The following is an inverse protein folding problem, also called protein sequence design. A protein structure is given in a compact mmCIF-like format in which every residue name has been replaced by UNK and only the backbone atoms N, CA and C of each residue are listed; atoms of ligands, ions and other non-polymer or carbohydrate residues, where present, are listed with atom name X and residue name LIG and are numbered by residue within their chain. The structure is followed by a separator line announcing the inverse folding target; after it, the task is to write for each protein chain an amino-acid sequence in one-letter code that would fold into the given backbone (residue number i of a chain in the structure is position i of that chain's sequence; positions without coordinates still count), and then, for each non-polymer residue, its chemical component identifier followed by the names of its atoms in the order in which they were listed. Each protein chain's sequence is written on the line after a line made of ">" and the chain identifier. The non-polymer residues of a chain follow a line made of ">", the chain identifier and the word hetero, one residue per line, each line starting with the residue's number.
data_IF_002726866728
#
_entry.id   IF_002726866728
#
_cell.length_a   1.000
_cell.length_b   1.000
_cell.length_c   1.000
_cell.angle_alpha   90.00
_cell.angle_beta   90.00
_cell.angle_gamma   90.00
#
_symmetry.space_group_name_H-M   'P 1'
#
loop_
_entity.id
_entity.type
_entity.pdbx_description
1 polymer ?
#
# COMPACT_ATOMS: atom_id res chain seq x y z
N UNK A 1 34.89 -69.42 -31.43
CA UNK A 1 35.77 -69.31 -30.22
C UNK A 1 35.09 -68.36 -29.69
N UNK A 2 34.41 -68.31 -28.85
CA UNK A 2 34.41 -68.28 -27.30
C UNK A 2 34.62 -67.17 -26.54
N UNK A 3 33.66 -66.16 -26.21
CA UNK A 3 33.42 -65.77 -25.01
C UNK A 3 34.45 -64.12 -24.20
N UNK A 4 33.55 -63.90 -23.62
CA UNK A 4 32.57 -63.31 -22.68
C UNK A 4 32.43 -61.98 -22.47
N UNK A 5 30.83 -61.54 -22.13
CA UNK A 5 30.60 -60.44 -20.82
C UNK A 5 31.54 -59.81 -19.71
N UNK A 6 30.48 -58.74 -19.78
CA UNK A 6 30.63 -58.08 -18.56
C UNK A 6 29.18 -57.06 -18.15
N UNK A 7 28.30 -57.12 -17.24
CA UNK A 7 27.22 -56.56 -16.84
C UNK A 7 27.56 -56.11 -15.60
N UNK A 8 27.24 -54.66 -15.48
CA UNK A 8 27.28 -54.48 -13.63
C UNK A 8 26.68 -53.65 -13.53
N UNK A 9 25.22 -53.53 -12.57
CA UNK A 9 24.64 -52.29 -12.26
C UNK A 9 25.20 -52.04 -10.54
N UNK A 10 25.48 -51.35 -9.95
CA UNK A 10 25.01 -50.69 -8.58
C UNK A 10 25.06 -49.42 -8.03
N UNK A 11 23.84 -48.84 -7.41
CA UNK A 11 23.91 -48.04 -5.67
C UNK A 11 23.59 -47.02 -6.23
N UNK A 12 22.33 -46.77 -5.10
CA UNK A 12 22.35 -45.20 -4.92
C UNK A 12 22.40 -45.43 -3.21
N UNK A 13 22.85 -45.00 -2.39
CA UNK A 13 22.38 -43.29 -2.11
C UNK A 13 23.53 -42.65 -1.39
N UNK A 14 23.53 -41.39 -1.15
CA UNK A 14 23.69 -40.50 -0.18
C UNK A 14 24.73 -39.29 -0.39
N UNK A 15 24.64 -38.79 -1.11
CA UNK A 15 25.29 -37.67 -0.91
C UNK A 15 24.51 -36.60 -0.86
N UNK A 16 24.59 -35.86 0.50
CA UNK A 16 23.90 -34.52 0.69
C UNK A 16 24.46 -33.71 0.33
N UNK A 17 23.74 -33.30 -0.62
CA UNK A 17 23.74 -32.33 -1.72
C UNK A 17 23.54 -30.85 -0.51
N UNK A 18 24.34 -30.41 -0.21
CA UNK A 18 24.87 -29.18 0.33
C UNK A 18 24.70 -28.11 -0.80
N UNK A 19 23.81 -27.38 -0.57
CA UNK A 19 23.49 -26.31 -1.50
C UNK A 19 24.63 -26.15 -2.04
N UNK A 20 25.17 -26.57 -3.21
CA UNK A 20 25.89 -25.46 -4.25
C UNK A 20 25.01 -24.57 -5.06
N UNK A 21 24.93 -23.60 -4.82
CA UNK A 21 24.32 -22.45 -5.43
C UNK A 21 24.26 -22.75 -6.71
N UNK A 22 22.97 -23.17 -7.62
CA UNK A 22 22.75 -23.50 -8.76
C UNK A 22 22.78 -21.40 -8.99
N UNK A 23 23.50 -21.54 -10.15
CA UNK A 23 23.66 -19.65 -10.13
C UNK A 23 22.75 -19.07 -10.86
N UNK A 24 21.96 -18.89 -10.12
CA UNK A 24 20.38 -18.59 -9.79
C UNK A 24 20.48 -16.68 -9.40
N UNK A 25 21.29 -16.14 -8.25
CA UNK A 25 21.24 -15.16 -8.24
C UNK A 25 22.92 -14.91 -8.18
N UNK A 26 23.36 -13.74 -9.10
CA UNK A 26 24.81 -13.29 -9.24
C UNK A 26 25.72 -13.21 -8.18
N UNK A 27 27.14 -13.71 -8.17
CA UNK A 27 27.36 -13.68 -7.39
C UNK A 27 29.01 -12.37 -7.18
N UNK A 28 29.10 -11.21 -6.70
CA UNK A 28 29.72 -9.95 -6.55
C UNK A 28 30.37 -10.04 -4.94
N UNK A 29 32.18 -10.70 -5.24
CA UNK A 29 32.98 -10.33 -4.24
C UNK A 29 32.70 -11.62 -3.03
N UNK A 30 31.98 -12.98 -3.58
CA UNK A 30 32.31 -13.56 -2.22
C UNK A 30 30.62 -13.99 -1.99
N UNK A 31 29.49 -12.75 -2.07
CA UNK A 31 28.21 -12.75 -1.96
C UNK A 31 27.56 -13.22 -3.00
N UNK A 32 26.00 -13.72 -2.52
CA UNK A 32 24.77 -14.08 -3.34
C UNK A 32 24.15 -12.77 -3.60
N UNK A 33 23.86 -12.56 -4.55
CA UNK A 33 23.12 -11.15 -4.61
C UNK A 33 23.65 -9.72 -3.92
N UNK A 34 24.58 -9.59 -3.73
CA UNK A 34 25.72 -8.18 -3.49
C UNK A 34 25.00 -7.02 -2.86
N UNK A 35 25.07 -7.34 -1.61
CA UNK A 35 25.39 -6.22 -0.32
C UNK A 35 26.19 -6.41 0.74
N UNK A 36 27.05 -5.43 1.31
CA UNK A 36 27.71 -5.95 2.15
C UNK A 36 27.84 -5.82 3.61
N UNK A 37 28.46 -6.70 4.73
CA UNK A 37 28.76 -6.65 6.22
C UNK A 37 27.56 -6.32 7.34
N UNK A 38 26.49 -6.28 7.15
CA UNK A 38 26.00 -6.94 8.25
C UNK A 38 25.09 -7.92 8.39
N UNK A 39 25.70 -8.61 8.82
CA UNK A 39 24.98 -10.01 9.80
C UNK A 39 23.57 -9.69 10.53
N UNK A 40 22.65 -10.40 9.52
CA UNK A 40 21.43 -10.32 9.82
C UNK A 40 21.52 -11.71 10.75
N UNK A 41 21.10 -11.31 12.26
CA UNK A 41 20.42 -12.61 13.32
C UNK A 41 19.55 -12.69 12.85
N UNK A 42 18.87 -13.52 11.78
CA UNK A 42 17.30 -14.41 12.08
C UNK A 42 17.27 -14.62 13.84
N UNK A 43 16.49 -14.11 14.14
CA UNK A 43 15.61 -14.23 16.02
C UNK A 43 14.61 -16.09 15.02
N UNK A 44 14.82 -17.02 15.26
CA UNK A 44 14.32 -18.29 15.41
C UNK A 44 13.03 -18.13 16.24
N UNK A 45 12.16 -17.49 16.05
CA UNK A 45 11.01 -17.81 17.17
C UNK A 45 10.63 -19.13 17.13
N UNK A 46 9.60 -19.51 17.98
CA UNK A 46 9.04 -21.01 18.04
C UNK A 46 8.18 -21.29 16.93
N UNK A 47 8.73 -22.60 16.24
CA UNK A 47 8.01 -22.58 15.16
C UNK A 47 6.45 -22.66 15.27
N UNK A 48 5.88 -21.96 14.86
CA UNK A 48 4.26 -21.75 15.02
C UNK A 48 3.91 -23.38 14.42
N UNK A 49 3.44 -24.47 15.23
CA UNK A 49 3.29 -25.66 14.68
C UNK A 49 2.22 -25.33 13.63
N UNK A 50 2.66 -25.53 12.57
CA UNK A 50 2.08 -25.33 10.90
C UNK A 50 1.81 -26.86 10.71
N UNK A 51 0.38 -27.23 10.43
CA UNK A 51 -0.46 -28.18 10.38
C UNK A 51 -0.76 -27.59 9.20
N UNK A 52 0.28 -28.29 7.69
CA UNK A 52 -0.53 -27.80 6.70
C UNK A 52 -1.71 -28.25 6.49
N UNK A 53 -2.80 -27.82 5.65
CA UNK A 53 -4.20 -27.79 5.11
C UNK A 53 -3.83 -27.81 4.19
N UNK A 54 -5.37 -28.07 3.37
CA UNK A 54 -5.53 -27.98 1.95
C UNK A 54 -5.74 -26.60 0.92
N UNK A 55 -5.75 -26.48 -0.16
CA UNK A 55 -6.26 -25.42 -0.93
C UNK A 55 -8.04 -25.41 -0.67
N UNK A 56 -8.23 -24.47 -0.61
CA UNK A 56 -9.57 -23.70 -1.07
C UNK A 56 -9.46 -22.57 -1.67
N UNK A 57 -10.71 -23.28 -2.80
CA UNK A 57 -10.27 -22.05 -4.86
C UNK A 57 -11.79 -22.87 -5.27
N UNK A 58 -11.80 -21.00 -5.71
CA UNK A 58 -13.25 -21.21 -6.75
C UNK A 58 -11.95 -21.17 -8.45
N UNK A 59 -12.44 -21.63 -9.16
CA UNK A 59 -11.99 -22.08 -10.47
C UNK A 59 -12.55 -21.32 -11.37
N UNK A 60 -11.79 -20.83 -12.35
CA UNK A 60 -12.85 -19.91 -13.80
C UNK A 60 -14.23 -19.08 -13.83
N UNK A 61 -13.91 -18.49 -12.56
CA UNK A 61 -14.90 -17.35 -11.57
C UNK A 61 -15.86 -16.65 -12.69
N UNK A 62 -15.14 -16.19 -14.17
CA UNK A 62 -15.88 -15.34 -15.18
C UNK A 62 -15.50 -13.98 -14.81
N UNK A 63 -15.15 -13.82 -13.63
CA UNK A 63 -14.45 -12.42 -13.04
C UNK A 63 -13.16 -12.02 -13.27
N UNK A 64 -13.00 -11.22 -13.86
CA UNK A 64 -10.99 -10.82 -14.28
C UNK A 64 -10.72 -10.84 -15.79
N UNK A 65 -10.24 -12.48 -15.55
CA UNK A 65 -9.79 -13.08 -16.50
C UNK A 65 -10.59 -13.55 -17.31
N UNK A 66 -11.03 -13.55 -18.77
CA UNK A 66 -11.97 -13.72 -19.22
C UNK A 66 -11.66 -14.50 -20.87
N UNK A 67 -10.05 -14.49 -21.08
CA UNK A 67 -9.47 -15.12 -22.15
C UNK A 67 -9.94 -16.30 -22.56
N UNK A 68 -10.56 -17.03 -23.72
CA UNK A 68 -11.09 -18.33 -23.72
C UNK A 68 -10.09 -18.97 -23.78
N UNK A 69 -9.92 -20.41 -23.06
CA UNK A 69 -8.80 -21.31 -22.67
C UNK A 69 -7.52 -20.70 -21.49
N UNK A 70 -8.20 -19.89 -20.92
CA UNK A 70 -6.86 -19.36 -19.54
C UNK A 70 -7.22 -19.47 -18.77
N UNK A 71 -6.61 -20.53 -17.77
CA UNK A 71 -7.29 -21.06 -16.46
C UNK A 71 -6.51 -20.16 -15.69
N UNK A 72 -7.88 -19.80 -14.91
CA UNK A 72 -7.65 -19.05 -13.52
C UNK A 72 -8.48 -19.49 -11.88
N UNK A 73 -7.87 -19.30 -11.18
CA UNK A 73 -7.62 -19.30 -9.86
C UNK A 73 -7.73 -18.28 -8.65
N UNK A 74 -9.14 -18.09 -8.00
CA UNK A 74 -8.82 -17.13 -6.69
C UNK A 74 -9.22 -17.94 -5.56
N UNK A 75 -8.51 -17.98 -4.55
CA UNK A 75 -8.93 -18.48 -3.27
C UNK A 75 -7.70 -18.31 -2.15
N UNK A 76 -7.60 -19.17 -0.87
CA UNK A 76 -6.90 -19.57 0.05
C UNK A 76 -6.15 -21.01 0.16
N UNK A 77 -5.06 -20.79 0.83
CA UNK A 77 -4.30 -21.79 1.77
C UNK A 77 -4.04 -21.76 2.84
N UNK A 78 -4.21 -22.59 3.60
CA UNK A 78 -4.01 -23.23 5.00
C UNK A 78 -2.87 -23.58 5.21
N UNK A 79 -1.85 -22.63 5.85
CA UNK A 79 -0.28 -22.82 6.42
C UNK A 79 -0.51 -22.98 7.59
N UNK A 80 -1.70 -23.08 8.67
CA UNK A 80 -1.35 -23.91 9.65
C UNK A 80 -3.13 -23.74 10.47
N UNK A 81 -3.61 -24.16 11.41
CA UNK A 81 -5.10 -24.13 11.92
C UNK A 81 -5.64 -23.09 12.08
N UNK A 82 -4.87 -22.13 11.57
CA UNK A 82 -5.58 -20.67 11.73
C UNK A 82 -5.17 -19.61 10.82
N UNK A 83 -3.90 -19.75 9.81
CA UNK A 83 -3.93 -18.84 8.99
C UNK A 83 -3.72 -19.14 7.33
N UNK A 84 -4.44 -18.17 7.20
CA UNK A 84 -4.32 -17.89 5.22
C UNK A 84 -3.43 -16.65 4.17
N UNK A 85 -3.55 -17.18 3.62
CA UNK A 85 -3.22 -16.16 2.51
C UNK A 85 -3.89 -15.75 1.22
N UNK A 86 -4.41 -14.80 0.82
CA UNK A 86 -5.29 -14.56 -0.20
C UNK A 86 -4.55 -14.74 -1.36
N UNK A 87 -5.34 -15.36 -3.00
CA UNK A 87 -4.12 -15.25 -4.04
C UNK A 87 -5.42 -15.06 -5.13
N UNK A 88 -5.23 -14.45 -6.38
CA UNK A 88 -5.51 -15.00 -7.67
C UNK A 88 -4.69 -14.83 -8.54
N UNK A 89 -4.48 -15.93 -8.91
CA UNK A 89 -3.96 -16.83 -10.37
C UNK A 89 -4.05 -16.15 -11.50
N UNK A 90 -3.45 -16.60 -12.78
CA UNK A 90 -3.61 -16.64 -13.97
C UNK A 90 -2.54 -17.28 -14.64
N UNK A 91 -2.72 -18.24 -15.48
CA UNK A 91 -2.82 -18.77 -16.42
C UNK A 91 -1.78 -18.03 -17.55
N UNK A 92 -0.18 -18.58 -17.94
CA UNK A 92 -0.01 -17.80 -19.10
C UNK A 92 -0.46 -17.79 -20.51
N UNK A 93 -1.38 -16.66 -21.13
CA UNK A 93 -1.99 -17.01 -22.22
C UNK A 93 -0.77 -17.72 -23.39
N UNK A 94 0.24 -17.64 -23.67
CA UNK A 94 1.12 -18.77 -24.33
C UNK A 94 1.92 -19.61 -23.66
N UNK A 95 1.90 -20.98 -24.31
CA UNK A 95 2.84 -21.92 -23.68
C UNK A 95 2.71 -21.41 -22.20
N UNK A 96 1.30 -22.16 -21.63
CA UNK A 96 1.45 -22.00 -20.22
C UNK A 96 1.95 -22.98 -19.05
N UNK A 97 1.83 -24.37 -20.05
CA UNK A 97 3.22 -25.56 -19.96
C UNK A 97 4.67 -25.32 -19.62
N UNK A 98 5.45 -24.06 -20.63
CA UNK A 98 6.80 -23.82 -20.24
C UNK A 98 6.75 -22.15 -19.15
N UNK A 99 6.14 -21.64 -19.38
CA UNK A 99 5.89 -20.11 -18.97
C UNK A 99 6.60 -20.20 -17.73
N UNK A 100 7.36 -18.77 -17.47
CA UNK A 100 7.88 -18.52 -15.82
C UNK A 100 6.53 -18.31 -14.72
N UNK A 101 6.58 -19.15 -13.68
CA UNK A 101 5.56 -18.88 -12.94
C UNK A 101 6.19 -17.05 -11.99
N UNK A 102 5.45 -16.26 -11.65
CA UNK A 102 5.96 -15.10 -11.02
C UNK A 102 5.29 -14.83 -9.72
N UNK A 103 5.77 -14.25 -8.51
CA UNK A 103 5.09 -13.84 -7.65
C UNK A 103 5.10 -12.70 -7.60
N UNK A 104 3.81 -11.85 -7.12
CA UNK A 104 4.12 -10.35 -6.84
C UNK A 104 3.45 -10.01 -5.47
N UNK A 105 3.99 -8.88 -5.07
CA UNK A 105 4.06 -8.35 -3.48
C UNK A 105 3.88 -6.48 -3.90
N UNK A 106 3.64 -6.08 -3.60
CA UNK A 106 3.46 -4.57 -3.51
C UNK A 106 4.15 -4.29 -1.98
N UNK A 107 4.45 -2.77 -1.59
CA UNK A 107 5.26 -2.43 -0.47
C UNK A 107 4.40 -1.19 0.41
N UNK A 108 5.07 -0.47 1.37
CA UNK A 108 5.02 0.22 2.21
C UNK A 108 5.73 0.03 3.27
N UNK A 109 5.62 -0.61 4.45
CA UNK A 109 4.99 -1.75 4.61
C UNK A 109 3.38 -1.11 4.80
N UNK A 110 2.59 -2.84 4.64
CA UNK A 110 1.06 -2.75 4.35
C UNK A 110 0.06 -2.59 3.70
N UNK A 111 0.37 -2.40 2.01
CA UNK A 111 -0.26 -1.76 1.07
C UNK A 111 -0.52 -3.23 0.30
N UNK A 112 -2.01 -3.54 -0.09
CA UNK A 112 -2.59 -4.57 -0.10
C UNK A 112 -1.80 -4.86 -1.80
N UNK A 113 -1.48 -6.69 -2.07
CA UNK A 113 -0.94 -6.54 -2.86
C UNK A 113 -2.10 -6.77 -4.34
N UNK A 114 -3.29 -6.44 -3.79
CA UNK A 114 -4.26 -5.84 -4.73
C UNK A 114 -4.51 -4.67 -4.92
N UNK A 115 -3.75 -3.87 -4.17
CA UNK A 115 -3.09 -2.95 -5.40
C UNK A 115 -2.71 -3.22 -6.37
N UNK A 116 -1.68 -4.11 -6.00
CA UNK A 116 -0.96 -4.37 -7.11
C UNK A 116 -1.78 -5.44 -8.59
N UNK A 117 -2.52 -6.20 -7.92
CA UNK A 117 -3.63 -7.28 -8.89
C UNK A 117 -4.66 -6.46 -9.40
N UNK A 118 -5.23 -5.23 -8.18
CA UNK A 118 -6.19 -4.59 -8.86
C UNK A 118 -5.77 -2.93 -8.93
N UNK A 119 -4.92 -3.00 -8.72
CA UNK A 119 -4.34 -1.14 -9.29
C UNK A 119 -3.29 -1.20 -9.55
N UNK A 120 -1.81 -2.23 -9.96
CA UNK A 120 -1.23 -2.09 -11.16
C UNK A 120 -0.93 -3.50 -12.07
N UNK A 121 -0.40 -4.71 -11.55
CA UNK A 121 0.33 -5.60 -12.48
C UNK A 121 -0.71 -6.80 -12.87
N UNK A 122 -2.27 -7.00 -12.24
CA UNK A 122 -2.88 -8.35 -12.12
C UNK A 122 -3.68 -8.01 -13.64
N UNK A 123 -4.85 -8.72 -13.70
CA UNK A 123 -5.76 -8.71 -14.64
C UNK A 123 -6.76 -8.26 -14.65
N UNK A 124 -6.90 -7.83 -13.43
CA UNK A 124 -8.66 -6.86 -13.08
C UNK A 124 -8.52 -6.11 -11.90
N UNK A 125 -9.98 -5.84 -11.33
CA UNK A 125 -10.21 -4.24 -10.80
C UNK A 125 -11.56 -4.80 -9.81
N UNK A 126 -11.81 -4.01 -8.70
CA UNK A 126 -12.79 -4.26 -7.43
C UNK A 126 -13.80 -3.10 -7.35
N UNK A 127 -15.20 -3.49 -7.16
CA UNK A 127 -15.81 -2.47 -6.15
C UNK A 127 -16.97 -2.85 -4.96
N UNK A 128 -17.17 -2.46 -3.97
CA UNK A 128 -18.44 -2.12 -2.91
C UNK A 128 -18.11 -2.20 -1.57
N UNK A 129 -17.24 -1.55 -0.69
CA UNK A 129 -17.82 -0.47 0.13
C UNK A 129 -17.37 0.68 -0.98
N UNK A 130 -17.91 1.85 -0.59
CA UNK A 130 -17.17 3.53 -1.33
C UNK A 130 -16.00 3.28 -0.85
N UNK A 131 -14.87 2.83 -1.45
CA UNK A 131 -13.55 2.99 -2.23
C UNK A 131 -14.04 3.82 -3.41
N UNK A 132 -13.69 5.26 -3.09
CA UNK A 132 -13.68 6.24 -3.64
C UNK A 132 -11.87 6.42 -3.90
N UNK A 133 -11.81 6.12 -5.13
CA UNK A 133 -10.33 6.66 -5.48
C UNK A 133 -10.49 8.10 -5.94
N UNK A 134 -9.87 8.80 -4.74
CA UNK A 134 -9.74 10.14 -5.35
C UNK A 134 -8.47 10.82 -5.36
N UNK A 135 -8.24 12.10 -5.65
CA UNK A 135 -8.93 12.91 -6.03
C UNK A 135 -8.91 11.92 -7.39
N UNK A 136 -9.93 12.71 -8.82
CA UNK A 136 -9.35 11.97 -9.83
C UNK A 136 -7.97 12.31 -10.67
N UNK A 137 -7.52 11.11 -10.67
CA UNK A 137 -6.25 10.75 -10.95
C UNK A 137 -5.75 9.46 -9.85
N UNK A 138 -6.82 8.75 -9.32
CA UNK A 138 -6.26 7.69 -8.58
C UNK A 138 -7.04 6.35 -8.69
N UNK A 139 -6.19 4.91 -8.47
CA UNK A 139 -6.50 4.01 -8.52
C UNK A 139 -7.87 3.61 -9.40
N UNK A 140 -8.78 3.39 -9.76
CA UNK A 140 -10.11 3.18 -10.70
C UNK A 140 -10.67 4.72 -10.96
N UNK A 141 -10.47 6.06 -10.48
CA UNK A 141 -10.96 7.27 -10.96
C UNK A 141 -9.69 7.97 -11.83
N UNK A 142 -10.67 8.45 -12.93
CA UNK A 142 -10.30 9.50 -14.10
C UNK A 142 -11.12 10.85 -14.56
N UNK A 143 -9.98 11.41 -15.14
CA UNK A 143 -10.53 12.67 -15.53
C UNK A 143 -9.09 14.11 -16.04
N UNK A 144 -9.72 15.45 -16.18
CA UNK A 144 -9.23 16.63 -15.92
C UNK A 144 -8.96 17.09 -14.84
N UNK A 145 -7.49 16.75 -14.18
CA UNK A 145 -6.86 16.66 -13.19
C UNK A 145 -6.57 18.15 -12.75
N UNK A 146 -7.44 19.01 -12.89
CA UNK A 146 -7.54 20.14 -12.03
C UNK A 146 -7.57 20.37 -10.22
N UNK A 147 -7.47 19.54 -9.42
CA UNK A 147 -7.35 19.54 -8.34
C UNK A 147 -5.86 19.49 -8.09
N UNK A 148 -5.80 21.24 -7.21
CA UNK A 148 -4.22 21.35 -6.38
C UNK A 148 -4.16 21.17 -5.17
N UNK A 149 -5.67 20.93 -3.99
CA UNK A 149 -5.30 21.40 -3.47
C UNK A 149 -6.36 20.38 -2.22
N UNK A 150 -6.23 20.45 -1.16
CA UNK A 150 -7.66 19.31 -0.71
C UNK A 150 -9.05 19.88 -0.27
N UNK A 151 -9.07 21.65 -0.24
CA UNK A 151 -10.63 22.09 -0.76
C UNK A 151 -10.82 21.93 -1.66
N UNK A 152 -10.29 22.08 -3.22
CA UNK A 152 -10.82 21.69 -4.41
C UNK A 152 -11.10 20.05 -4.25
N UNK A 153 -10.60 19.44 -3.89
CA UNK A 153 -11.20 17.91 -3.61
C UNK A 153 -12.23 17.50 -3.14
N UNK A 154 -12.02 18.34 -1.72
CA UNK A 154 -13.81 18.71 -0.60
C UNK A 154 -14.96 18.85 -1.82
N UNK A 155 -14.49 20.19 -2.66
CA UNK A 155 -16.23 20.71 -3.51
C UNK A 155 -16.12 19.47 -4.31
N UNK A 156 -15.38 18.97 -4.84
CA UNK A 156 -15.86 17.37 -5.72
C UNK A 156 -16.24 15.76 -5.12
N UNK A 157 -15.71 15.98 -3.91
CA UNK A 157 -15.88 14.55 -3.36
C UNK A 157 -17.45 14.98 -2.96
N UNK A 158 -17.73 16.26 -2.69
CA UNK A 158 -19.57 16.60 -1.93
C UNK A 158 -19.69 16.47 -3.35
N UNK A 159 -19.95 17.48 -4.31
CA UNK A 159 -20.98 16.96 -5.75
C UNK A 159 -20.77 15.38 -6.20
N UNK A 160 -20.19 14.35 -6.20
CA UNK A 160 -20.07 12.90 -6.31
C UNK A 160 -21.11 12.59 -5.31
N UNK A 161 -21.11 12.68 -4.20
CA UNK A 161 -21.72 12.34 -2.74
C UNK A 161 -23.41 12.53 -3.02
N UNK A 162 -23.34 14.42 -3.71
CA UNK A 162 -25.30 14.50 -4.11
C UNK A 162 -25.54 13.71 -4.84
N UNK A 163 -24.51 13.50 -5.82
CA UNK A 163 -25.85 12.44 -6.71
C UNK A 163 -25.61 11.12 -6.73
N UNK A 164 -24.40 10.50 -5.61
CA UNK A 164 -24.19 9.33 -5.36
C UNK A 164 -25.81 8.69 -4.80
N UNK A 165 -26.32 9.65 -3.77
CA UNK A 165 -27.04 9.76 -2.97
C UNK A 165 -28.72 9.83 -3.59
N UNK A 166 -28.72 10.76 -4.50
CA UNK A 166 -29.78 11.04 -5.42
C UNK A 166 -30.10 9.83 -6.10
N UNK A 167 -29.84 9.03 -6.45
CA UNK A 167 -29.97 7.71 -7.18
C UNK A 167 -30.77 7.02 -6.70
N UNK A 168 -32.00 6.09 -7.15
CA UNK A 168 -32.88 5.17 -6.56
C UNK A 168 -32.04 4.10 -6.56
N UNK A 169 -30.82 3.13 -6.75
CA UNK A 169 -30.44 2.41 -6.13
C UNK A 169 -29.70 2.35 -5.13
N UNK A 170 -29.37 3.79 -4.78
CA UNK A 170 -28.33 3.86 -3.35
C UNK A 170 -29.30 4.85 -2.01
N UNK A 171 -29.96 5.91 -2.90
CA UNK A 171 -30.69 6.48 -2.16
C UNK A 171 -31.26 6.46 -0.60
N UNK A 172 -31.65 4.87 -0.44
CA UNK A 172 -31.84 4.40 0.86
C UNK A 172 -30.77 4.52 1.89
N UNK A 173 -29.95 4.81 1.29
CA UNK A 173 -29.13 5.17 2.32
C UNK A 173 -28.30 6.81 2.85
N UNK A 174 -29.16 7.54 1.92
CA UNK A 174 -29.31 8.99 2.68
C UNK A 174 -29.79 8.90 4.19
N UNK A 175 -30.37 7.97 5.25
CA UNK A 175 -30.42 8.45 6.37
C UNK A 175 -29.47 7.78 7.48
N UNK A 176 -28.82 7.14 6.46
CA UNK A 176 -27.76 6.70 7.60
C UNK A 176 -26.62 7.49 8.30
N UNK A 177 -25.60 6.91 9.40
CA UNK A 177 -25.23 7.60 9.65
C UNK A 177 -23.49 7.96 8.62
N UNK A 178 -23.27 9.07 8.80
CA UNK A 178 -22.35 9.10 8.16
C UNK A 178 -20.51 9.28 8.75
N UNK A 179 -19.46 8.29 8.26
CA UNK A 179 -18.56 9.21 9.17
C UNK A 179 -16.99 9.35 8.04
N UNK A 180 -16.42 9.77 8.33
CA UNK A 180 -14.79 9.41 6.68
C UNK A 180 -13.77 9.53 7.67
N UNK A 181 -13.11 7.94 7.30
CA UNK A 181 -12.12 7.88 7.89
C UNK A 181 -11.22 7.97 7.06
N UNK A 182 -9.91 8.71 7.39
CA UNK A 182 -8.79 8.35 6.32
C UNK A 182 -6.99 8.36 7.51
N UNK A 183 -6.58 8.21 6.49
CA UNK A 183 -4.98 7.66 6.98
C UNK A 183 -3.87 8.59 6.67
N UNK A 184 -2.75 8.47 6.84
CA UNK A 184 -1.14 9.01 6.69
C UNK A 184 -1.65 10.56 6.10
N UNK A 185 -1.13 10.85 4.55
CA UNK A 185 -2.19 12.20 4.06
C UNK A 185 -3.33 12.47 4.11
N UNK A 186 -4.30 11.55 4.59
CA UNK A 186 -5.60 11.56 4.90
C UNK A 186 -6.09 12.57 6.32
N UNK A 187 -4.92 13.11 6.65
CA UNK A 187 -4.80 13.54 7.77
C UNK A 187 -4.75 15.06 7.52
N UNK A 188 -4.27 15.67 6.14
CA UNK A 188 -4.96 16.91 5.29
C UNK A 188 -6.35 16.52 4.79
N UNK A 189 -6.46 15.48 4.51
CA UNK A 189 -8.33 15.35 3.22
C UNK A 189 -9.12 15.43 4.38
N UNK A 190 -8.92 14.87 5.69
CA UNK A 190 -10.27 13.92 6.41
C UNK A 190 -10.84 15.50 7.27
N UNK A 191 -9.83 16.07 7.68
CA UNK A 191 -10.57 17.68 8.48
C UNK A 191 -10.62 18.14 7.22
N UNK A 192 -10.16 19.26 6.14
CA UNK A 192 -10.81 19.46 5.16
C UNK A 192 -12.39 19.31 4.51
N UNK A 193 -12.71 17.99 4.39
CA UNK A 193 -13.30 17.26 3.70
C UNK A 193 -15.14 17.65 4.68
N UNK A 194 -14.41 16.89 6.06
CA UNK A 194 -15.63 17.32 7.18
C UNK A 194 -15.88 18.81 7.57
N UNK A 195 -14.95 19.90 7.15
CA UNK A 195 -15.45 21.34 7.22
C UNK A 195 -16.22 21.31 6.25
N UNK A 196 -16.09 21.60 4.59
CA UNK A 196 -16.34 21.15 3.24
C UNK A 196 -18.09 21.29 3.40
N UNK A 197 -18.05 19.88 4.08
CA UNK A 197 -19.22 18.97 4.11
C UNK A 197 -20.67 19.48 5.37
N UNK A 198 -19.89 20.00 5.97
CA UNK A 198 -20.57 20.67 7.32
C UNK A 198 -21.33 21.73 6.81
N UNK A 199 -20.81 22.82 6.06
CA UNK A 199 -20.53 23.89 5.61
C UNK A 199 -22.09 24.33 4.56
N UNK A 200 -21.52 23.10 3.61
CA UNK A 200 -22.70 22.85 2.99
C UNK A 200 -24.27 21.86 3.08
N UNK A 201 -24.21 21.11 4.28
CA UNK A 201 -25.50 20.92 5.02
C UNK A 201 -25.89 22.17 5.72
N UNK A 202 -25.11 23.08 6.31
CA UNK A 202 -25.44 24.59 6.46
C UNK A 202 -26.28 24.92 5.49
N UNK A 203 -25.92 25.30 4.81
CA UNK A 203 -26.68 25.83 3.85
C UNK A 203 -27.68 25.42 3.19
N UNK A 204 -27.80 24.41 3.26
CA UNK A 204 -29.26 23.35 2.51
C UNK A 204 -30.07 23.61 3.67
N UNK A 205 -29.65 23.29 5.04
CA UNK A 205 -31.06 23.71 6.22
C UNK A 205 -31.50 24.89 6.38
N UNK A 206 -30.28 26.24 5.89
CA UNK A 206 -30.54 27.42 5.82
C UNK A 206 -31.02 28.29 4.43
N UNK A 207 -31.88 26.68 3.85
CA UNK A 207 -32.68 26.94 2.04
C UNK A 207 -31.70 27.54 1.19
N UNK A 208 -30.51 28.23 1.84
CA UNK A 208 -29.57 28.89 0.58
C UNK A 208 -29.04 28.21 -0.50
N UNK A 209 -29.03 27.01 -0.38
CA UNK A 209 -28.63 26.14 -2.00
C UNK A 209 -29.75 24.86 -1.68
N UNK A 210 -30.09 24.13 -2.31
CA UNK A 210 -30.19 22.99 -2.54
C UNK A 210 -29.53 21.68 -2.47
N UNK A 211 -29.57 20.64 -2.03
CA UNK A 211 -29.23 19.37 -1.87
C UNK A 211 -29.27 18.20 -0.45
N UNK A 212 -28.70 16.85 -1.10
CA UNK A 212 -29.27 16.17 0.08
C UNK A 212 -28.13 16.10 1.35
N UNK A 213 -28.79 16.28 2.21
CA UNK A 213 -28.21 16.27 3.48
C UNK A 213 -27.62 15.41 3.40
N UNK A 214 -25.74 15.59 4.46
CA UNK A 214 -25.10 14.22 4.81
C UNK A 214 -24.92 14.02 6.30
N UNK A 215 -25.55 13.26 6.76
CA UNK A 215 -25.55 13.13 8.28
C UNK A 215 -24.31 12.48 8.97
N UNK A 216 -23.11 13.78 9.05
CA UNK A 216 -21.88 13.42 9.23
C UNK A 216 -21.83 13.06 10.72
N UNK A 217 -21.39 12.28 11.19
CA UNK A 217 -21.25 11.72 12.52
C UNK A 217 -19.98 11.49 13.37
N UNK A 218 -18.52 11.54 12.33
CA UNK A 218 -17.37 10.80 13.04
C UNK A 218 -16.40 11.21 11.60
N UNK A 219 -15.45 11.85 12.54
CA UNK A 219 -14.04 11.91 11.29
C UNK A 219 -13.06 10.91 12.03
N UNK A 220 -12.36 10.14 11.47
CA UNK A 220 -10.95 9.20 12.11
C UNK A 220 -9.63 9.64 11.04
N UNK A 221 -8.30 10.20 11.94
CA UNK A 221 -7.82 10.05 11.19
C UNK A 221 -6.60 9.07 12.05
N UNK A 222 -5.87 8.28 10.99
CA UNK A 222 -5.03 7.36 11.28
C UNK A 222 -3.70 7.92 11.04
N UNK A 223 -2.94 7.78 11.99
CA UNK A 223 -1.10 8.39 11.82
C UNK A 223 -1.05 9.25 10.39
N UNK A 224 -1.96 10.14 10.38
CA UNK A 224 -1.91 11.49 9.65
C UNK A 224 -0.79 12.56 9.92
N UNK A 225 -0.28 13.08 8.78
CA UNK A 225 -0.04 14.35 9.04
C UNK A 225 -0.87 15.30 8.82
N UNK A 226 -0.60 15.64 9.88
CA UNK A 226 -2.16 17.00 10.01
C UNK A 226 -1.57 18.50 10.29
N UNK A 227 -0.72 18.45 11.31
CA UNK A 227 0.32 19.48 11.74
C UNK A 227 1.95 19.09 11.26
N UNK A 228 2.62 19.99 9.99
CA UNK A 228 3.67 19.32 9.70
C UNK A 228 4.67 20.31 10.23
N UNK A 229 4.57 20.80 10.81
CA UNK A 229 5.28 22.01 11.37
C UNK A 229 6.17 21.37 12.67
N UNK A 230 4.90 21.07 13.41
CA UNK A 230 4.87 20.76 14.90
C UNK A 230 5.80 18.84 14.88
N UNK A 231 5.07 18.23 13.46
CA UNK A 231 5.28 16.37 13.42
C UNK A 231 6.55 16.51 13.15
N UNK A 232 7.35 17.10 12.27
CA UNK A 232 8.74 17.17 11.48
C UNK A 232 9.76 17.08 11.83
N UNK A 233 9.67 17.91 13.34
CA UNK A 233 10.99 18.03 14.24
C UNK A 233 10.62 17.04 15.00
N UNK A 234 9.47 15.95 14.99
CA UNK A 234 9.46 14.57 16.03
C UNK A 234 10.24 13.72 15.74
N UNK A 235 10.86 13.74 14.32
CA UNK A 235 11.08 12.42 13.25
C UNK A 235 12.58 12.69 13.82
N UNK A 236 13.11 13.93 14.39
CA UNK A 236 14.76 14.12 14.98
C UNK A 236 14.52 13.48 16.16
N UNK A 237 13.54 14.35 17.34
CA UNK A 237 13.46 13.77 18.83
C UNK A 237 13.43 12.47 18.78
N UNK A 238 11.89 12.12 17.77
CA UNK A 238 11.95 10.36 18.04
C UNK A 238 13.33 9.39 17.61
N UNK A 239 13.91 10.06 16.79
CA UNK A 239 15.01 9.26 16.34
C UNK A 239 16.19 9.00 17.26
N UNK A 240 16.58 10.05 17.96
CA UNK A 240 17.36 10.50 19.31
C UNK A 240 16.80 9.97 20.53
N UNK A 241 15.56 10.36 21.06
CA UNK A 241 14.43 10.14 21.85
C UNK A 241 13.67 8.98 21.47
N UNK A 242 13.86 7.71 21.71
CA UNK A 242 12.61 7.16 21.37
C UNK A 242 12.22 6.51 23.28
N UNK A 243 10.89 5.70 23.06
CA UNK A 243 10.38 5.02 24.47
C UNK A 243 10.98 3.76 24.49
N UNK A 244 11.97 3.21 23.27
CA UNK A 244 12.29 1.78 23.45
C UNK A 244 14.35 1.94 23.44
N UNK A 245 14.64 3.15 23.58
CA UNK A 245 15.71 3.42 24.20
C UNK A 245 16.80 3.25 23.06
N UNK A 246 16.50 2.49 22.18
CA UNK A 246 17.56 2.34 21.03
C UNK A 246 17.99 3.52 19.91
N UNK A 247 19.08 2.93 20.05
CA UNK A 247 19.61 4.34 18.47
C UNK A 247 19.35 3.59 17.34
N UNK A 248 18.28 4.59 16.93
CA UNK A 248 17.68 3.88 15.25
C UNK A 248 18.73 4.72 14.23
N UNK A 249 19.67 5.27 14.28
CA UNK A 249 19.99 6.27 13.23
C UNK A 249 22.09 6.48 13.82
N UNK A 250 22.31 6.57 13.37
CA UNK A 250 23.88 6.97 13.75
C UNK A 250 23.91 8.64 14.13
N UNK A 251 24.59 8.72 15.26
CA UNK A 251 24.16 10.18 15.90
C UNK A 251 24.66 11.94 15.07
N UNK A 252 25.85 11.22 14.21
CA UNK A 252 26.36 12.57 13.14
C UNK A 252 24.94 12.34 12.00
N UNK A 253 23.96 11.68 11.91
CA UNK A 253 22.72 11.58 11.07
C UNK A 253 21.25 12.78 11.83
N UNK A 254 21.74 12.34 13.55
CA UNK A 254 21.32 12.95 14.38
C UNK A 254 21.48 14.60 14.02
N UNK A 255 22.57 15.01 14.14
CA UNK A 255 23.43 16.16 14.00
C UNK A 255 23.51 16.82 12.81
N UNK A 256 23.49 16.49 11.47
CA UNK A 256 22.71 16.88 9.99
C UNK A 256 21.54 17.06 10.07
N UNK A 257 20.53 15.95 10.44
CA UNK A 257 19.30 16.54 10.73
C UNK A 257 18.85 17.99 11.49
N UNK A 258 19.54 17.72 13.01
CA UNK A 258 19.11 19.20 13.34
C UNK A 258 19.92 20.26 12.82
N UNK A 259 20.86 20.09 12.39
CA UNK A 259 21.22 21.45 11.61
C UNK A 259 20.63 22.33 10.24
N UNK A 260 20.12 20.94 9.57
CA UNK A 260 19.18 21.10 8.53
C UNK A 260 17.87 21.34 8.85
N UNK A 261 17.47 21.41 9.59
CA UNK A 261 16.22 21.88 10.37
C UNK A 261 16.04 23.54 10.98
N UNK A 262 17.68 23.59 11.71
CA UNK A 262 17.12 24.53 12.38
C UNK A 262 18.13 25.89 11.62
N UNK A 263 18.84 25.67 10.74
CA UNK A 263 19.34 26.66 9.48
C UNK A 263 18.92 27.34 9.48
N UNK A 264 19.13 28.93 9.21
CA UNK A 264 18.45 29.80 8.66
C UNK A 264 18.09 29.21 6.91
N UNK A 265 16.71 29.41 6.98
CA UNK A 265 16.38 29.36 5.47
C UNK A 265 16.22 27.23 5.63
N UNK A 266 16.78 26.65 6.33
CA UNK A 266 16.29 24.96 6.56
C UNK A 266 15.24 24.85 6.71
N UNK A 267 14.89 23.93 6.87
CA UNK A 267 13.06 23.04 7.04
C UNK A 267 11.82 24.05 7.79
N UNK A 268 12.21 24.38 8.84
CA UNK A 268 11.30 24.84 9.86
C UNK A 268 11.20 26.43 9.30
N UNK A 269 12.27 26.92 8.71
CA UNK A 269 11.61 28.72 8.01
C UNK A 269 11.03 28.61 7.11
N UNK A 270 11.22 26.98 6.13
CA UNK A 270 10.60 26.88 4.87
C UNK A 270 8.90 26.79 5.14
N UNK A 271 8.99 26.22 6.29
CA UNK A 271 7.32 25.18 6.47
C UNK A 271 6.95 26.44 7.34
N UNK A 272 7.43 27.90 8.37
CA UNK A 272 6.67 28.99 8.51
C UNK A 272 6.54 29.60 7.34
N UNK A 273 7.46 29.72 6.63
CA UNK A 273 6.82 30.92 5.13
C UNK A 273 6.36 30.04 4.40
N UNK A 274 5.75 28.75 4.25
CA UNK A 274 4.59 28.05 3.57
C UNK A 274 3.39 28.25 4.27
N UNK A 275 3.11 28.20 5.49
CA UNK A 275 1.89 28.26 6.66
C UNK A 275 1.61 30.32 6.48
N UNK A 276 2.74 30.89 6.46
CA UNK A 276 2.09 32.38 6.19
C UNK A 276 1.58 32.70 5.20
N UNK A 277 1.40 31.65 3.82
CA UNK A 277 0.95 32.23 2.37
C UNK A 277 2.43 32.29 1.59
N UNK A 278 3.43 31.42 2.08
CA UNK A 278 4.75 30.97 0.87
C UNK A 278 4.27 30.35 -0.66
N UNK A 279 4.87 31.20 -1.99
CA UNK A 279 4.79 30.84 -2.87
C UNK A 279 4.90 28.73 -3.04
N UNK A 280 4.34 28.36 -4.20
CA UNK A 280 4.73 27.08 -4.97
C UNK A 280 6.14 26.56 -4.72
N UNK A 281 6.77 27.35 -4.74
CA UNK A 281 8.46 27.30 -4.64
C UNK A 281 8.90 27.12 -3.69
N UNK A 282 8.54 27.98 -2.52
CA UNK A 282 8.82 27.23 -0.67
C UNK A 282 7.70 25.59 -0.98
N UNK A 283 6.80 25.70 -0.92
CA UNK A 283 6.43 24.39 -1.04
C UNK A 283 6.96 23.27 -1.87
N UNK A 284 7.38 23.22 -3.28
CA UNK A 284 8.41 22.06 -3.45
C UNK A 284 9.38 21.92 -2.55
N UNK A 285 10.42 23.15 -2.56
CA UNK A 285 11.52 22.86 -1.69
C UNK A 285 11.44 21.76 -0.67
N UNK A 286 9.96 22.28 0.31
CA UNK A 286 10.07 21.13 1.57
C UNK A 286 9.72 19.87 0.97
N UNK A 287 9.32 19.72 0.22
CA UNK A 287 9.29 18.01 -0.32
C UNK A 287 10.30 17.61 -0.78
N UNK A 288 11.05 18.46 -1.34
CA UNK A 288 12.52 17.82 -1.52
C UNK A 288 13.45 17.61 -0.46
N UNK A 289 13.17 18.41 0.58
CA UNK A 289 14.18 18.54 1.91
C UNK A 289 13.98 17.42 2.52
N UNK A 290 12.72 16.27 2.56
CA UNK A 290 12.00 15.95 3.54
C UNK A 290 12.72 14.21 3.02
#
# INVERSE_FOLDING_TARGET
>A
MLLPKWLALAVIPSATLALKSTGEIPERNGVIGGVGDKSFTIKTTPAVARTPGKLRVTENSGICETTQNVYQASGYGDIAANQSIWFWYFDARKNPANAPLVLWFNGGPGSSSMIGLLQENGPCRITNDSYIDQPVGVGFSHGEEKVGTSEEAAADLWTFLQMFLADERFAHLVKNDLGIWTESYGGHYGPVFAKYFLAQNTAIRGHTTAGVHLNMKALGIGNGITDSFTQYSEYITYAEENPYVVTLVPTDWIADAKTAWNQTGGCKDQIIACNNGGNDTVQQRIQQAL
#
